data_IF_049031200844
#
_entry.id   IF_049031200844
#
_cell.length_a   1.000
_cell.length_b   1.000
_cell.length_c   1.000
_cell.angle_alpha   90.00
_cell.angle_beta   90.00
_cell.angle_gamma   90.00
#
_symmetry.space_group_name_H-M   'P 1'
#
loop_
_entity.id
_entity.type
_entity.pdbx_description
1 polymer ?
#
# COMPACT_ATOMS: atom_id res chain seq x y z
N UNK A 1 32.06 -50.39 -54.56
CA UNK A 1 33.13 -50.01 -53.23
C UNK A 1 33.00 -48.44 -53.58
N UNK A 2 33.09 -47.59 -54.66
CA UNK A 2 32.51 -46.21 -54.49
C UNK A 2 31.65 -45.20 -54.25
N UNK A 3 30.24 -46.39 -54.64
CA UNK A 3 29.09 -45.39 -54.36
C UNK A 3 28.63 -45.31 -53.14
N UNK A 4 29.33 -46.63 -52.14
CA UNK A 4 29.55 -46.37 -50.60
C UNK A 4 29.96 -45.36 -49.80
N UNK A 5 30.85 -45.31 -50.79
CA UNK A 5 32.00 -43.69 -50.16
C UNK A 5 31.43 -42.81 -50.03
N UNK A 6 30.40 -42.20 -51.48
CA UNK A 6 29.94 -41.02 -51.92
C UNK A 6 28.38 -40.88 -51.27
N UNK A 7 28.12 -41.92 -50.78
CA UNK A 7 26.69 -41.94 -50.22
C UNK A 7 26.62 -41.26 -48.55
N UNK A 8 27.89 -42.19 -47.74
CA UNK A 8 28.69 -41.53 -46.76
C UNK A 8 29.03 -40.51 -46.33
N UNK A 9 30.05 -40.12 -47.72
CA UNK A 9 30.42 -38.71 -47.37
C UNK A 9 28.99 -37.85 -47.37
N UNK A 10 28.43 -38.02 -48.14
CA UNK A 10 26.82 -36.86 -48.46
C UNK A 10 26.15 -36.81 -47.08
N UNK A 11 26.37 -37.92 -46.42
CA UNK A 11 25.46 -38.22 -45.20
C UNK A 11 26.09 -37.58 -43.69
N UNK A 12 28.29 -37.66 -44.19
CA UNK A 12 28.59 -36.90 -43.25
C UNK A 12 29.00 -35.32 -43.38
N UNK A 13 28.63 -34.96 -44.85
CA UNK A 13 28.83 -33.16 -45.23
C UNK A 13 27.34 -33.06 -44.24
N UNK A 14 26.12 -33.71 -44.17
CA UNK A 14 24.52 -33.23 -44.12
C UNK A 14 24.73 -33.22 -42.33
N UNK A 15 25.63 -34.18 -41.54
CA UNK A 15 25.65 -34.04 -40.09
C UNK A 15 27.02 -32.83 -39.83
N UNK A 16 27.27 -32.45 -40.62
CA UNK A 16 28.49 -31.23 -40.16
C UNK A 16 27.22 -30.10 -40.64
N UNK A 17 26.56 -30.00 -41.58
CA UNK A 17 25.55 -29.10 -41.86
C UNK A 17 24.41 -28.41 -40.31
N UNK A 18 23.82 -30.06 -39.91
CA UNK A 18 23.27 -30.27 -38.70
C UNK A 18 23.77 -29.72 -37.64
N UNK A 19 25.17 -30.08 -37.14
CA UNK A 19 25.71 -29.75 -36.43
C UNK A 19 26.38 -28.27 -36.26
N UNK A 20 26.84 -27.89 -37.44
CA UNK A 20 26.78 -26.33 -37.40
C UNK A 20 25.29 -25.79 -37.41
N UNK A 21 24.54 -26.14 -37.54
CA UNK A 21 22.95 -25.18 -37.22
C UNK A 21 23.12 -25.06 -35.36
N UNK A 22 22.97 -26.43 -34.98
CA UNK A 22 23.30 -26.77 -33.52
C UNK A 22 24.01 -25.60 -32.77
N UNK A 23 25.37 -25.46 -33.29
CA UNK A 23 26.22 -25.03 -32.14
C UNK A 23 26.16 -23.21 -32.94
N UNK A 24 25.52 -22.83 -33.79
CA UNK A 24 24.56 -21.69 -33.67
C UNK A 24 23.37 -21.05 -32.98
N UNK A 25 22.35 -21.96 -32.80
CA UNK A 25 21.54 -21.83 -31.78
C UNK A 25 21.99 -22.03 -30.55
N UNK A 26 23.22 -22.39 -30.31
CA UNK A 26 23.96 -23.14 -29.14
C UNK A 26 24.18 -21.85 -28.31
N UNK A 27 24.79 -20.85 -29.47
CA UNK A 27 25.12 -19.56 -29.23
C UNK A 27 24.66 -18.40 -28.99
N UNK A 28 22.89 -18.73 -29.76
CA UNK A 28 22.20 -17.77 -29.90
C UNK A 28 21.52 -17.96 -28.38
N UNK A 29 21.69 -19.18 -27.85
CA UNK A 29 20.65 -19.58 -26.61
C UNK A 29 21.34 -18.84 -25.51
N UNK A 30 22.85 -19.39 -25.24
CA UNK A 30 24.14 -18.55 -24.33
C UNK A 30 23.65 -17.23 -24.58
N UNK A 31 24.00 -16.44 -25.28
CA UNK A 31 23.76 -14.72 -25.34
C UNK A 31 22.16 -14.63 -24.95
N UNK A 32 21.38 -15.67 -25.12
CA UNK A 32 20.02 -15.05 -24.32
C UNK A 32 19.79 -15.16 -22.46
N UNK A 33 20.64 -16.40 -22.58
CA UNK A 33 20.93 -17.03 -20.90
C UNK A 33 21.91 -15.41 -20.42
N UNK A 34 22.81 -15.01 -20.95
CA UNK A 34 23.77 -14.38 -20.53
C UNK A 34 23.35 -13.00 -20.35
N UNK A 35 22.04 -12.47 -21.34
CA UNK A 35 21.51 -11.57 -21.05
C UNK A 35 19.99 -11.39 -20.34
N UNK A 36 19.76 -12.65 -19.75
CA UNK A 36 18.74 -12.76 -18.80
C UNK A 36 19.46 -12.83 -17.21
N UNK A 37 20.36 -13.00 -17.43
CA UNK A 37 21.35 -13.49 -15.91
C UNK A 37 21.97 -12.25 -15.56
N UNK A 38 22.15 -11.04 -16.73
CA UNK A 38 22.01 -9.58 -16.59
C UNK A 38 20.99 -9.18 -15.89
N UNK A 39 19.89 -9.30 -16.40
CA UNK A 39 18.47 -8.80 -16.03
C UNK A 39 18.58 -9.41 -14.29
N UNK A 40 18.60 -10.52 -14.42
CA UNK A 40 18.64 -11.14 -12.90
C UNK A 40 19.18 -10.45 -12.17
N UNK A 41 20.66 -10.04 -12.00
CA UNK A 41 21.09 -9.69 -10.89
C UNK A 41 20.90 -8.33 -10.94
N UNK A 42 20.74 -7.34 -11.84
CA UNK A 42 19.79 -6.08 -11.57
C UNK A 42 18.46 -6.21 -10.83
N UNK A 43 17.57 -6.88 -10.98
CA UNK A 43 16.38 -7.44 -10.35
C UNK A 43 16.78 -8.07 -9.09
N UNK A 44 17.40 -8.81 -8.79
CA UNK A 44 17.99 -9.16 -7.31
C UNK A 44 18.66 -7.79 -5.86
N UNK A 45 19.64 -7.24 -6.78
CA UNK A 45 19.87 -5.63 -6.84
C UNK A 45 18.73 -4.73 -6.33
N UNK A 46 17.36 -4.86 -7.54
CA UNK A 46 16.48 -4.37 -7.37
C UNK A 46 15.71 -4.33 -5.96
N UNK A 47 15.56 -5.68 -5.77
CA UNK A 47 14.71 -6.58 -4.17
C UNK A 47 15.50 -6.27 -3.31
N UNK A 48 16.78 -6.57 -3.50
CA UNK A 48 17.56 -6.20 -1.80
C UNK A 48 17.35 -4.80 -2.06
N UNK A 49 17.31 -3.59 -2.43
CA UNK A 49 17.37 -2.41 -2.17
C UNK A 49 15.99 -2.24 -1.68
N UNK A 50 15.01 -3.18 -2.57
CA UNK A 50 13.10 -2.53 -2.10
C UNK A 50 13.35 -3.39 -0.76
N UNK A 51 13.77 -4.22 -0.10
CA UNK A 51 13.85 -5.21 1.13
C UNK A 51 14.51 -4.37 2.04
N UNK A 52 15.42 -3.59 2.07
CA UNK A 52 16.36 -2.26 2.22
C UNK A 52 15.14 -1.02 2.87
N UNK A 53 14.43 -0.81 2.01
CA UNK A 53 13.70 0.04 1.47
C UNK A 53 12.54 0.03 2.52
N UNK A 54 12.22 -1.18 2.44
CA UNK A 54 10.82 -2.30 3.12
C UNK A 54 11.45 -2.10 4.41
N UNK A 55 12.43 -2.41 4.55
CA UNK A 55 12.53 -2.99 6.01
C UNK A 55 12.95 -1.34 6.61
N UNK A 56 13.23 -0.53 6.06
CA UNK A 56 13.33 1.35 6.41
C UNK A 56 12.04 1.66 6.69
N UNK A 57 11.22 1.60 6.17
CA UNK A 57 9.65 2.07 5.85
C UNK A 57 9.16 1.33 6.83
N UNK A 58 9.49 -0.14 7.62
CA UNK A 58 9.03 -0.96 8.47
C UNK A 58 9.75 -0.48 9.41
N UNK A 59 10.61 0.26 9.70
CA UNK A 59 11.38 0.41 11.10
C UNK A 59 10.94 1.94 11.23
N UNK A 60 10.63 2.81 10.10
CA UNK A 60 9.69 4.30 10.01
C UNK A 60 8.49 4.09 10.64
N UNK A 61 7.96 2.87 9.88
CA UNK A 61 6.75 3.09 10.34
C UNK A 61 6.36 1.99 11.87
N UNK A 62 7.09 1.37 12.51
CA UNK A 62 7.42 0.53 13.82
C UNK A 62 7.83 1.60 14.60
N UNK A 63 8.92 2.59 14.05
CA UNK A 63 9.61 4.22 14.77
C UNK A 63 8.01 4.95 14.90
N UNK A 64 7.19 4.89 13.95
CA UNK A 64 6.30 5.87 13.64
C UNK A 64 4.96 5.60 14.04
N UNK A 65 4.46 4.03 14.46
CA UNK A 65 3.39 3.23 15.00
C UNK A 65 3.79 3.45 16.36
N UNK A 66 5.33 2.80 17.02
CA UNK A 66 5.94 3.76 17.92
C UNK A 66 5.78 5.21 18.21
N UNK A 67 5.75 5.81 17.21
CA UNK A 67 5.45 7.42 17.39
C UNK A 67 4.00 7.71 17.86
N UNK A 68 2.95 7.14 16.81
CA UNK A 68 1.78 6.95 16.80
C UNK A 68 0.65 6.77 17.80
N UNK A 69 1.62 5.24 18.10
CA UNK A 69 0.66 4.47 19.02
C UNK A 69 0.95 4.83 20.41
N UNK A 70 2.28 5.16 20.33
CA UNK A 70 3.31 5.81 21.62
C UNK A 70 4.34 6.29 21.43
N UNK A 71 3.93 8.13 21.06
CA UNK A 71 4.92 9.09 20.86
C UNK A 71 6.23 9.01 21.46
N UNK A 72 7.59 9.05 21.29
CA UNK A 72 8.17 8.74 21.90
C UNK A 72 8.66 10.25 23.06
N UNK A 73 7.54 11.44 22.65
CA UNK A 73 7.11 12.28 23.64
C UNK A 73 5.55 11.79 24.42
N UNK A 74 5.10 11.17 23.71
CA UNK A 74 3.95 10.62 24.34
C UNK A 74 3.76 9.22 25.22
N UNK A 75 4.80 8.32 24.66
CA UNK A 75 5.45 7.22 25.57
C UNK A 75 5.11 7.66 26.84
N UNK A 76 6.61 8.58 27.21
CA UNK A 76 7.05 8.94 28.86
C UNK A 76 5.58 9.96 28.78
N UNK A 77 4.67 10.49 27.84
CA UNK A 77 3.38 11.20 28.45
C UNK A 77 2.26 10.07 28.40
N UNK A 78 2.08 9.27 27.68
CA UNK A 78 0.93 8.07 28.13
C UNK A 78 1.88 7.46 29.31
N UNK A 79 2.51 7.05 29.21
CA UNK A 79 3.13 6.10 30.94
C UNK A 79 3.31 6.73 32.40
N UNK A 80 3.05 8.21 31.90
CA UNK A 80 3.47 9.26 33.20
C UNK A 80 1.40 9.79 33.13
N UNK A 81 0.81 9.58 31.89
CA UNK A 81 -0.35 10.56 32.41
C UNK A 81 -0.88 9.00 32.78
N UNK A 82 -1.20 7.65 32.08
CA UNK A 82 -1.57 6.30 32.94
C UNK A 82 -1.37 6.11 34.31
N UNK A 83 0.19 6.68 34.58
CA UNK A 83 0.68 7.08 35.69
C UNK A 83 -0.11 7.26 36.95
N UNK A 84 -0.22 8.76 36.35
CA UNK A 84 -0.94 9.96 36.65
C UNK A 84 -2.48 9.67 36.84
N UNK A 85 -3.24 8.97 36.04
CA UNK A 85 -4.30 8.24 36.13
C UNK A 85 -4.59 7.30 36.76
N UNK A 86 -3.62 6.39 37.25
CA UNK A 86 -3.78 5.63 38.44
C UNK A 86 -3.94 5.87 39.46
N UNK A 87 -2.51 7.31 39.74
CA UNK A 87 -2.52 7.81 40.85
C UNK A 87 -4.02 8.55 41.57
N UNK A 88 -4.41 9.07 40.84
CA UNK A 88 -5.75 10.26 40.86
C UNK A 88 -6.71 8.97 40.96
N UNK A 89 -7.00 7.77 40.64
CA UNK A 89 -7.97 6.89 41.13
C UNK A 89 -7.96 6.42 41.89
N UNK A 90 -6.45 6.00 42.62
CA UNK A 90 -6.16 5.61 43.86
C UNK A 90 -6.47 6.62 44.78
N UNK A 91 -5.99 8.05 44.59
CA UNK A 91 -6.50 8.83 45.79
C UNK A 91 -8.00 9.28 45.73
N UNK A 92 -8.72 9.70 44.36
CA UNK A 92 -10.17 9.87 44.45
C UNK A 92 -10.97 8.47 44.52
N UNK A 93 -10.24 7.06 44.69
CA UNK A 93 -10.79 5.98 44.92
C UNK A 93 -12.11 5.59 43.97
N UNK A 94 -11.68 5.93 42.49
CA UNK A 94 -12.44 5.89 41.05
C UNK A 94 -11.75 4.36 40.77
N UNK A 95 -13.06 3.66 40.01
CA UNK A 95 -12.52 2.39 39.40
C UNK A 95 -11.79 2.81 38.44
N UNK A 96 -11.39 1.78 37.65
CA UNK A 96 -10.60 1.92 36.59
C UNK A 96 -11.46 1.94 35.49
N UNK A 97 -10.72 3.58 35.07
CA UNK A 97 -11.52 3.91 33.76
C UNK A 97 -11.25 3.08 32.79
N UNK A 98 -10.62 1.85 32.78
CA UNK A 98 -10.30 1.00 31.37
C UNK A 98 -11.69 -0.13 31.82
N UNK A 99 -12.13 -0.54 32.65
CA UNK A 99 -13.27 -1.30 32.90
C UNK A 99 -14.41 -0.88 32.59
N UNK A 100 -15.24 -2.03 31.79
CA UNK A 100 -16.70 -1.35 31.11
C UNK A 100 -17.43 -0.80 32.21
N UNK A 101 -17.48 -0.65 33.49
CA UNK A 101 -18.70 -0.69 34.31
C UNK A 101 -18.00 0.75 35.04
N UNK A 102 -18.38 1.80 34.04
CA UNK A 102 -18.06 3.13 34.13
C UNK A 102 -19.07 3.85 35.34
N UNK A 103 -18.90 3.54 36.70
CA UNK A 103 -20.43 4.09 37.21
C UNK A 103 -19.33 5.01 38.16
N UNK A 104 -19.67 6.24 37.94
CA UNK A 104 -19.11 7.15 38.78
C UNK A 104 -19.45 7.34 40.40
N UNK A 105 -18.74 6.82 41.42
CA UNK A 105 -19.47 6.18 42.50
C UNK A 105 -19.57 8.18 43.42
N UNK A 106 -21.08 8.29 43.64
CA UNK A 106 -21.48 9.55 44.51
C UNK A 106 -21.17 9.68 45.74
N UNK A 107 -20.98 10.33 46.85
CA UNK A 107 -21.28 10.05 48.11
C UNK A 107 -23.02 10.78 48.37
N UNK A 108 -23.95 9.95 48.50
CA UNK A 108 -24.83 10.05 48.51
C UNK A 108 -25.75 11.15 49.71
N UNK A 109 -24.43 10.68 51.04
CA UNK A 109 -24.51 12.02 51.88
C UNK A 109 -24.66 13.54 51.83
N UNK A 110 -23.86 14.06 50.95
CA UNK A 110 -23.35 14.84 50.44
C UNK A 110 -23.60 15.63 49.11
N UNK A 111 -24.29 15.11 48.27
CA UNK A 111 -24.52 15.64 47.06
C UNK A 111 -25.94 16.79 46.46
N UNK A 112 -25.98 17.30 45.68
CA UNK A 112 -27.00 18.13 45.42
C UNK A 112 -27.99 17.47 44.57
N UNK A 113 -29.35 17.66 44.13
CA UNK A 113 -30.02 17.36 42.92
C UNK A 113 -29.46 17.86 41.90
N UNK A 114 -28.46 18.82 41.60
CA UNK A 114 -27.64 19.32 40.35
C UNK A 114 -26.44 18.17 40.22
N UNK A 115 -26.00 17.66 40.70
CA UNK A 115 -24.69 16.66 41.33
C UNK A 115 -25.10 15.08 40.26
N UNK A 116 -26.44 14.84 40.62
CA UNK A 116 -27.19 13.49 40.10
C UNK A 116 -27.47 13.98 39.18
N UNK A 117 -27.87 15.20 38.47
CA UNK A 117 -28.28 15.76 36.86
C UNK A 117 -27.04 15.33 35.72
N UNK A 118 -26.03 16.04 36.48
CA UNK A 118 -24.53 16.06 35.94
C UNK A 118 -23.96 14.72 35.64
N UNK A 119 -24.06 13.76 36.53
CA UNK A 119 -23.44 12.54 36.63
C UNK A 119 -24.38 11.59 35.75
N UNK A 120 -25.55 11.96 35.95
CA UNK A 120 -26.27 11.16 34.64
C UNK A 120 -26.10 11.85 33.32
N UNK A 121 -25.62 12.71 32.68
CA UNK A 121 -25.22 13.27 31.69
C UNK A 121 -23.92 12.74 31.72
N UNK A 122 -22.72 13.16 32.25
CA UNK A 122 -21.66 12.31 31.84
C UNK A 122 -22.04 10.67 31.90
N UNK A 123 -22.44 10.27 32.43
CA UNK A 123 -22.52 8.57 31.91
C UNK A 123 -23.34 8.48 31.10
N UNK A 124 -24.37 9.16 30.30
CA UNK A 124 -24.83 8.92 29.09
C UNK A 124 -23.52 9.50 27.97
N UNK A 125 -23.01 10.54 28.33
CA UNK A 125 -21.71 10.75 27.25
C UNK A 125 -21.00 9.66 27.36
N UNK A 126 -20.27 9.14 28.49
CA UNK A 126 -19.49 7.78 28.56
C UNK A 126 -20.41 6.87 27.53
N UNK A 127 -21.74 6.14 27.36
CA UNK A 127 -22.24 5.22 27.16
C UNK A 127 -22.61 5.27 25.45
N UNK A 128 -22.16 6.90 25.05
CA UNK A 128 -22.54 7.22 23.86
C UNK A 128 -21.05 7.00 23.09
N UNK A 129 -19.98 7.19 23.49
CA UNK A 129 -18.36 7.17 23.15
C UNK A 129 -18.75 5.65 23.22
N UNK A 130 -18.54 5.02 24.01
CA UNK A 130 -18.13 3.48 23.99
C UNK A 130 -18.89 2.49 23.20
N UNK A 131 -20.40 3.32 22.19
CA UNK A 131 -21.33 2.33 21.40
C UNK A 131 -20.49 3.07 19.91
N UNK A 132 -20.02 4.23 20.11
CA UNK A 132 -19.26 4.77 18.45
C UNK A 132 -18.00 4.19 18.38
N UNK A 133 -17.60 3.51 19.56
CA UNK A 133 -16.34 2.54 19.54
C UNK A 133 -16.91 1.71 19.01
N UNK A 134 -17.79 0.92 19.56
CA UNK A 134 -18.13 -0.53 19.25
C UNK A 134 -18.35 -0.64 17.59
N UNK A 135 -19.32 0.45 17.80
CA UNK A 135 -20.07 0.67 15.66
C UNK A 135 -18.78 0.92 15.01
N UNK A 136 -17.56 1.18 15.35
CA UNK A 136 -16.19 1.71 14.40
C UNK A 136 -15.94 0.15 14.64
N UNK A 137 -15.70 -0.43 15.24
CA UNK A 137 -15.15 -1.64 15.41
C UNK A 137 -15.93 -2.69 14.47
N UNK A 138 -17.28 -2.78 14.47
CA UNK A 138 -18.09 -3.20 13.64
C UNK A 138 -18.30 -2.61 11.80
N UNK A 139 -17.78 -2.04 11.96
CA UNK A 139 -17.83 -1.70 10.74
C UNK A 139 -17.05 -1.74 10.01
N UNK A 140 -15.42 -1.76 10.86
CA UNK A 140 -14.09 -2.36 10.50
C UNK A 140 -13.99 -3.65 9.71
N UNK A 141 -15.19 -4.72 10.65
CA UNK A 141 -15.17 -6.26 10.36
C UNK A 141 -16.46 -6.48 9.25
N UNK A 142 -16.94 -5.38 8.83
CA UNK A 142 -17.69 -5.84 8.00
C UNK A 142 -16.92 -5.16 6.56
N UNK A 143 -16.33 -4.32 7.16
CA UNK A 143 -15.16 -3.80 6.01
C UNK A 143 -14.61 -5.19 5.64
N UNK A 144 -13.75 -5.76 6.40
CA UNK A 144 -12.74 -7.02 5.91
C UNK A 144 -13.72 -8.14 5.27
N UNK A 145 -14.95 -8.33 5.92
CA UNK A 145 -15.75 -9.04 5.08
C UNK A 145 -16.15 -9.37 3.89
N UNK A 146 -16.64 -7.82 3.66
CA UNK A 146 -16.50 -7.49 2.36
C UNK A 146 -15.59 -7.68 1.10
N UNK A 147 -14.49 -6.84 1.93
CA UNK A 147 -13.27 -6.90 0.75
C UNK A 147 -13.04 -8.86 0.84
N UNK A 148 -13.10 -9.71 1.57
CA UNK A 148 -13.27 -10.84 2.07
C UNK A 148 -13.68 -11.91 0.90
N UNK A 149 -15.24 -11.52 0.84
CA UNK A 149 -16.28 -11.76 -0.14
C UNK A 149 -15.83 -11.59 -1.88
N UNK A 150 -15.44 -10.27 -1.93
CA UNK A 150 -15.03 -9.57 -3.38
C UNK A 150 -13.76 -10.92 -3.69
N UNK A 151 -13.07 -10.81 -2.50
CA UNK A 151 -11.78 -11.41 -3.25
C UNK A 151 -12.35 -13.13 -3.12
N UNK A 152 -12.92 -13.79 -2.69
CA UNK A 152 -13.48 -15.34 -3.25
C UNK A 152 -14.58 -15.41 -4.25
N UNK A 153 -15.18 -14.23 -4.30
CA UNK A 153 -16.17 -14.54 -5.83
C UNK A 153 -15.62 -14.15 -6.54
N UNK A 154 -14.45 -13.59 -6.72
CA UNK A 154 -12.91 -13.83 -8.11
C UNK A 154 -12.77 -14.95 -8.42
N UNK A 155 -12.31 -15.87 -7.26
CA UNK A 155 -11.93 -16.99 -6.92
C UNK A 155 -12.59 -18.69 -7.31
N UNK A 156 -14.04 -18.38 -7.70
CA UNK A 156 -14.91 -19.27 -7.69
C UNK A 156 -15.38 -19.26 -9.51
N UNK A 157 -14.99 -18.26 -10.09
CA UNK A 157 -15.42 -17.94 -11.72
C UNK A 157 -14.17 -18.48 -12.50
N UNK A 158 -13.83 -19.83 -12.94
CA UNK A 158 -13.27 -19.92 -14.40
C UNK A 158 -12.02 -19.60 -14.96
N UNK A 159 -11.84 -21.10 -14.92
CA UNK A 159 -9.81 -21.33 -15.67
C UNK A 159 -10.45 -20.65 -17.13
N UNK A 160 -11.58 -20.58 -17.65
CA UNK A 160 -11.41 -20.12 -18.59
C UNK A 160 -12.32 -18.42 -19.21
N UNK A 161 -12.52 -17.82 -17.90
CA UNK A 161 -12.53 -16.23 -17.73
C UNK A 161 -11.37 -15.42 -17.17
N UNK A 162 -10.52 -16.57 -17.10
CA UNK A 162 -9.35 -15.86 -15.69
C UNK A 162 -8.43 -15.00 -17.13
N UNK A 163 -8.57 -15.62 -18.79
CA UNK A 163 -7.93 -14.58 -19.57
C UNK A 163 -8.64 -13.61 -20.28
N UNK A 164 -9.83 -13.63 -20.25
CA UNK A 164 -10.76 -12.49 -20.60
C UNK A 164 -11.09 -11.23 -19.10
N UNK A 165 -11.09 -12.32 -18.16
CA UNK A 165 -10.97 -10.91 -16.72
C UNK A 165 -9.65 -10.34 -17.06
N UNK A 166 -8.42 -11.02 -17.60
CA UNK A 166 -7.44 -10.56 -16.98
C UNK A 166 -7.28 -9.53 -17.93
N UNK A 167 -7.58 -9.77 -19.33
CA UNK A 167 -7.39 -9.18 -20.37
C UNK A 167 -8.25 -7.67 -20.13
N UNK A 168 -9.49 -7.53 -19.51
CA UNK A 168 -10.16 -7.22 -19.39
C UNK A 168 -9.63 -5.82 -18.16
N UNK A 169 -9.13 -6.62 -17.66
CA UNK A 169 -8.18 -6.26 -15.69
C UNK A 169 -7.40 -5.17 -16.54
N UNK A 170 -6.28 -5.69 -17.48
CA UNK A 170 -5.43 -4.70 -18.25
C UNK A 170 -5.95 -3.59 -19.18
N UNK A 171 -6.83 -3.85 -19.59
CA UNK A 171 -7.28 -3.05 -20.42
C UNK A 171 -7.90 -1.32 -19.56
N UNK A 172 -8.13 -2.13 -18.51
CA UNK A 172 -9.27 -0.73 -17.57
C UNK A 172 -7.64 -0.42 -17.11
N UNK A 173 -6.78 -1.18 -15.93
CA UNK A 173 -5.73 -0.33 -15.72
C UNK A 173 -5.05 0.62 -16.91
N UNK A 174 -4.53 -0.14 -18.33
CA UNK A 174 -4.32 0.97 -19.22
C UNK A 174 -5.08 2.13 -19.44
N UNK A 175 -6.02 1.87 -19.54
CA UNK A 175 -7.46 3.29 -19.76
C UNK A 175 -7.15 4.06 -18.21
N UNK A 176 -7.28 3.39 -18.00
CA UNK A 176 -7.09 4.61 -16.16
C UNK A 176 -5.93 5.65 -16.33
N UNK A 177 -4.53 4.89 -16.82
CA UNK A 177 -3.38 5.43 -16.85
C UNK A 177 -3.45 6.27 -18.14
N UNK A 178 -3.89 5.96 -19.27
CA UNK A 178 -4.44 7.15 -20.32
C UNK A 178 -5.01 8.08 -19.88
N UNK A 179 -6.14 8.15 -19.19
CA UNK A 179 -7.10 9.22 -18.62
C UNK A 179 -5.88 10.33 -17.70
N UNK A 180 -5.21 9.38 -16.71
CA UNK A 180 -4.39 10.29 -15.95
C UNK A 180 -3.21 10.80 -17.38
N UNK A 181 -2.80 10.14 -18.22
CA UNK A 181 -1.87 11.08 -18.79
C UNK A 181 -2.72 12.23 -19.46
N UNK A 182 -3.81 11.80 -19.90
CA UNK A 182 -4.22 12.99 -20.46
C UNK A 182 -4.41 14.37 -19.51
N UNK A 183 -5.38 13.91 -18.38
CA UNK A 183 -5.30 14.84 -17.57
C UNK A 183 -3.94 15.78 -17.10
N UNK A 184 -2.76 15.10 -17.34
CA UNK A 184 -2.05 15.85 -16.56
C UNK A 184 -1.00 16.35 -18.00
N UNK A 185 -1.44 15.86 -18.96
CA UNK A 185 -0.94 16.62 -20.51
C UNK A 185 -1.79 17.93 -20.35
N UNK A 186 -2.95 18.13 -20.13
CA UNK A 186 -4.22 19.23 -20.08
C UNK A 186 -3.47 19.97 -19.38
N UNK A 187 -3.20 19.69 -17.88
CA UNK A 187 -2.40 20.39 -16.81
C UNK A 187 -1.40 20.76 -16.87
N UNK A 188 -0.41 19.88 -18.11
CA UNK A 188 0.59 20.69 -18.49
C UNK A 188 0.44 21.93 -19.41
N UNK A 189 -0.51 21.80 -20.19
CA UNK A 189 -0.86 22.50 -21.71
C UNK A 189 -1.69 24.02 -21.18
N UNK A 190 -1.99 24.06 -20.38
CA UNK A 190 -2.81 24.87 -19.41
C UNK A 190 -1.69 25.99 -18.68
N UNK A 191 -0.77 25.25 -17.63
CA UNK A 191 0.76 25.78 -17.23
C UNK A 191 1.16 26.60 -18.34
N UNK A 192 1.43 25.80 -19.91
CA UNK A 192 2.20 26.50 -20.90
C UNK A 192 1.63 27.83 -20.71
N UNK A 193 0.55 27.59 -21.32
CA UNK A 193 -0.43 28.88 -21.95
C UNK A 193 -0.78 29.76 -20.40
N UNK A 194 -0.30 29.54 -18.82
CA UNK A 194 -0.07 30.72 -18.40
C UNK A 194 1.19 31.13 -18.45
N UNK A 195 2.52 30.68 -18.75
CA UNK A 195 3.77 31.29 -18.77
C UNK A 195 3.71 31.89 -20.34
N UNK A 196 3.20 31.72 -21.50
CA UNK A 196 3.00 32.61 -22.48
C UNK A 196 2.49 33.75 -22.49
N UNK A 197 0.94 33.81 -21.41
CA UNK A 197 0.60 35.13 -20.89
C UNK A 197 1.61 35.64 -20.19
N UNK A 198 2.58 35.08 -19.43
CA UNK A 198 3.34 35.95 -18.55
C UNK A 198 3.94 36.12 -19.05
N UNK A 199 4.63 35.83 -20.52
CA UNK A 199 5.77 35.88 -21.10
C UNK A 199 5.12 37.37 -22.31
N UNK A 200 3.88 37.42 -22.97
CA UNK A 200 3.57 37.99 -23.43
C UNK A 200 2.90 39.49 -22.78
N UNK A 201 2.87 39.39 -21.55
CA UNK A 201 2.39 40.61 -20.72
C UNK A 201 3.61 41.37 -20.13
N UNK A 202 4.17 40.74 -20.37
CA UNK A 202 5.99 41.33 -20.56
C UNK A 202 6.91 42.01 -21.40
N UNK A 203 5.98 41.44 -22.69
CA UNK A 203 6.52 42.31 -24.28
C UNK A 203 5.78 43.37 -24.31
N UNK A 204 4.76 43.25 -23.74
CA UNK A 204 3.38 44.55 -24.10
C UNK A 204 3.67 45.37 -23.21
N UNK A 205 4.90 45.41 -21.73
CA UNK A 205 5.23 46.95 -21.18
C UNK A 205 6.27 47.46 -21.65
N UNK A 206 7.30 46.81 -22.77
CA UNK A 206 8.14 46.98 -23.14
C UNK A 206 8.14 47.59 -24.84
N UNK A 207 6.84 48.06 -25.15
CA UNK A 207 6.97 49.22 -26.41
C UNK A 207 6.77 50.08 -26.41
N UNK A 208 8.19 51.49 -26.33
CA UNK A 208 8.17 52.44 -26.55
C UNK A 208 7.14 53.70 -26.91
N UNK A 209 7.06 54.86 -27.31
CA UNK A 209 6.51 55.65 -27.67
C UNK A 209 7.02 55.93 -29.06
#
# INVERSE_FOLDING_TARGET
MTMDLAADERSFLNCLLELNAYDRQLWENMQRITDVESKLVTLEQKQDKMMYDISSINEEQKGRFLSTTLGVRVSVDIVALDAAVTALEKDLGLPDWTDQNHSLPIDVLAATPGDVKRQQLLQLLISVDSQIKEADSDLQEIIDQVSALHKSKSAMSNSKKYTEDQVAQILKNQMETLIYIDKKTGELDAKVDEFKDVLDGRHSTLSPP
#
